data_IF_060085221847
#
_entry.id   IF_060085221847
#
_cell.length_a   1.000
_cell.length_b   1.000
_cell.length_c   1.000
_cell.angle_alpha   90.00
_cell.angle_beta   90.00
_cell.angle_gamma   90.00
#
_symmetry.space_group_name_H-M   'P 1'
#
loop_
_entity.id
_entity.type
_entity.pdbx_description
1 polymer ?
#
# COMPACT_ATOMS: atom_id res chain seq x y z
N UNK A 1 -7.40 8.85 15.36
CA UNK A 1 -6.27 9.09 14.20
C UNK A 1 -5.06 9.13 14.68
N UNK A 2 -4.53 9.33 16.15
CA UNK A 2 -3.30 9.51 16.57
C UNK A 2 -2.73 7.88 17.02
N UNK A 3 -3.42 7.50 17.74
CA UNK A 3 -3.27 5.94 18.18
C UNK A 3 -3.20 4.97 17.12
N UNK A 4 -3.85 4.92 16.09
CA UNK A 4 -3.89 4.58 14.79
C UNK A 4 -2.77 4.38 13.91
N UNK A 5 -2.53 5.59 13.80
CA UNK A 5 -0.91 5.86 13.17
C UNK A 5 0.24 5.12 13.68
N UNK A 6 0.28 4.83 15.40
CA UNK A 6 1.59 4.63 15.82
C UNK A 6 1.54 2.99 15.85
N UNK A 7 0.04 2.46 16.10
CA UNK A 7 0.27 1.19 15.64
C UNK A 7 0.57 0.21 14.47
N UNK A 8 0.12 1.31 12.80
CA UNK A 8 0.53 0.63 11.70
C UNK A 8 2.24 1.26 11.94
N UNK A 9 2.45 2.33 12.60
CA UNK A 9 4.19 2.43 11.91
C UNK A 9 4.91 0.61 12.82
N UNK A 10 3.88 0.68 13.92
CA UNK A 10 5.06 -0.64 14.95
C UNK A 10 4.62 -1.54 13.69
N UNK A 11 3.34 -1.83 12.97
CA UNK A 11 3.61 -3.42 12.63
C UNK A 11 4.17 -2.96 11.60
N UNK A 12 4.70 -2.09 10.74
CA UNK A 12 5.17 -1.72 9.34
C UNK A 12 7.34 -2.33 10.30
N UNK A 13 7.50 -1.49 11.31
CA UNK A 13 8.43 -1.71 11.79
C UNK A 13 8.90 -3.62 12.66
N UNK A 14 7.51 -4.15 13.06
CA UNK A 14 8.24 -5.50 13.23
C UNK A 14 8.04 -6.29 11.61
N UNK A 15 6.95 -6.35 10.85
CA UNK A 15 7.72 -6.85 10.01
C UNK A 15 9.03 -6.64 8.52
N UNK A 16 9.12 -5.76 8.94
CA UNK A 16 10.57 -5.09 8.27
C UNK A 16 11.92 -6.11 8.90
N UNK A 17 11.10 -5.98 10.42
CA UNK A 17 12.45 -7.36 11.20
C UNK A 17 13.93 -6.49 10.76
N UNK A 18 14.97 -7.79 10.25
CA UNK A 18 16.05 -7.29 10.15
C UNK A 18 16.42 -6.55 8.61
N UNK A 19 15.61 -6.36 8.02
CA UNK A 19 15.56 -5.56 6.66
C UNK A 19 15.52 -4.04 7.23
N UNK A 20 15.23 -3.64 8.34
CA UNK A 20 15.50 -2.35 8.42
C UNK A 20 16.55 -1.62 8.14
N UNK A 21 17.97 -2.68 7.87
CA UNK A 21 18.85 -1.68 8.00
C UNK A 21 19.06 -0.92 6.54
N UNK A 22 17.99 -1.84 5.45
CA UNK A 22 17.69 -1.02 4.06
C UNK A 22 17.25 0.36 4.23
N UNK A 23 16.32 0.52 4.67
CA UNK A 23 15.61 1.67 5.16
C UNK A 23 16.52 2.51 5.88
N UNK A 24 17.28 2.52 6.48
CA UNK A 24 18.73 3.05 7.32
C UNK A 24 19.19 3.52 6.21
N UNK A 25 20.07 2.56 5.48
CA UNK A 25 21.03 2.65 4.27
C UNK A 25 20.46 3.47 3.51
N UNK A 26 19.48 3.58 2.52
CA UNK A 26 18.82 4.19 1.91
C UNK A 26 18.83 5.62 1.98
N UNK A 27 18.06 5.92 3.66
CA UNK A 27 17.92 7.08 4.37
C UNK A 27 19.20 7.72 4.58
N UNK A 28 20.39 7.66 4.50
CA UNK A 28 21.78 7.94 4.48
C UNK A 28 22.08 8.04 3.54
N UNK A 29 21.99 7.20 1.90
CA UNK A 29 22.37 7.51 0.90
C UNK A 29 21.84 9.16 0.44
N UNK A 30 20.33 8.77 0.26
CA UNK A 30 19.57 10.18 0.21
C UNK A 30 20.25 11.28 0.81
N UNK A 31 20.27 11.26 1.87
CA UNK A 31 20.76 12.36 2.91
C UNK A 31 22.10 12.76 1.97
N UNK A 32 23.38 12.11 1.51
CA UNK A 32 24.18 12.16 1.19
C UNK A 32 24.39 12.68 -0.11
N UNK A 33 23.25 12.36 -1.05
CA UNK A 33 22.97 12.79 -2.23
C UNK A 33 22.08 14.56 -1.97
N UNK A 34 21.54 14.54 -1.35
CA UNK A 34 20.93 15.93 -0.43
C UNK A 34 22.06 16.54 -0.19
N UNK A 35 22.95 16.21 0.56
CA UNK A 35 24.64 16.96 0.81
C UNK A 35 25.08 17.63 -0.74
N UNK A 36 25.33 16.63 -1.38
CA UNK A 36 26.58 16.76 -2.35
C UNK A 36 25.64 17.21 -3.34
N UNK A 37 24.25 17.76 -3.26
CA UNK A 37 24.01 18.54 -4.12
C UNK A 37 24.36 19.88 -4.06
N UNK A 38 24.61 20.60 -2.55
CA UNK A 38 24.86 21.86 -2.27
C UNK A 38 26.26 21.84 -2.49
N UNK A 39 27.49 21.04 -2.20
CA UNK A 39 28.51 21.36 -2.85
C UNK A 39 28.54 21.29 -4.20
N UNK A 40 28.08 20.96 -5.12
CA UNK A 40 27.79 21.32 -6.34
C UNK A 40 27.63 22.50 -6.71
N UNK A 41 26.75 23.19 -5.98
CA UNK A 41 26.29 24.60 -6.04
C UNK A 41 28.26 25.33 -5.91
N UNK A 42 28.66 25.20 -4.67
CA UNK A 42 29.96 25.33 -4.49
C UNK A 42 31.08 25.62 -5.05
N UNK A 43 31.16 24.59 -5.45
CA UNK A 43 32.55 24.35 -6.80
C UNK A 43 32.10 24.39 -8.03
N UNK A 44 30.87 25.11 -8.38
CA UNK A 44 30.82 25.67 -8.91
C UNK A 44 30.72 27.32 -9.40
N UNK A 45 30.58 27.76 -7.76
CA UNK A 45 31.90 28.88 -7.76
C UNK A 45 32.53 28.96 -7.86
N UNK A 46 33.30 27.75 -7.11
CA UNK A 46 34.98 27.61 -6.99
C UNK A 46 35.49 27.75 -8.54
N UNK A 47 34.58 27.36 -9.26
CA UNK A 47 35.29 27.36 -10.55
C UNK A 47 35.04 28.58 -11.64
N UNK A 48 33.66 29.05 -11.47
CA UNK A 48 33.59 30.30 -12.39
C UNK A 48 34.50 31.36 -12.14
N UNK A 49 34.65 31.29 -10.34
CA UNK A 49 35.75 32.66 -9.88
C UNK A 49 37.21 32.08 -10.16
N UNK A 50 37.24 31.08 -10.62
CA UNK A 50 38.74 30.81 -10.53
C UNK A 50 38.62 31.27 -12.48
N UNK A 51 37.98 31.08 -13.02
CA UNK A 51 37.92 31.32 -14.62
C UNK A 51 37.62 32.88 -14.60
N UNK A 52 37.23 33.63 -13.86
CA UNK A 52 36.87 35.02 -14.15
C UNK A 52 38.22 36.09 -13.79
N UNK A 53 38.91 35.02 -12.30
CA UNK A 53 40.13 35.61 -11.77
C UNK A 53 41.52 35.26 -12.80
N UNK A 54 41.26 34.72 -14.06
CA UNK A 54 42.14 33.90 -14.65
C UNK A 54 42.81 33.06 -14.00
N UNK A 55 42.83 32.36 -13.17
CA UNK A 55 43.46 31.49 -12.24
C UNK A 55 43.43 29.90 -12.71
N UNK A 56 44.54 29.57 -13.85
CA UNK A 56 44.67 28.37 -14.52
C UNK A 56 44.20 27.40 -13.57
N UNK A 57 45.05 27.23 -12.23
CA UNK A 57 45.33 26.31 -11.36
C UNK A 57 44.36 26.09 -10.26
N UNK A 58 43.87 27.41 -9.45
CA UNK A 58 42.42 27.27 -9.11
C UNK A 58 41.01 26.95 -9.81
N UNK A 59 41.01 27.17 -11.42
CA UNK A 59 39.97 26.75 -12.41
C UNK A 59 39.92 25.47 -12.43
N UNK A 60 41.03 24.55 -12.88
CA UNK A 60 41.36 23.44 -13.14
C UNK A 60 41.11 22.01 -11.78
N UNK A 61 41.26 22.49 -10.78
CA UNK A 61 40.82 22.22 -9.27
C UNK A 61 39.34 21.95 -9.12
N UNK A 62 38.94 23.28 -9.66
CA UNK A 62 37.76 23.06 -9.14
C UNK A 62 37.23 22.44 -9.96
N UNK A 63 37.34 22.43 -11.51
CA UNK A 63 36.77 21.53 -12.61
C UNK A 63 37.13 20.25 -12.73
N UNK A 64 37.94 19.55 -11.88
CA UNK A 64 38.65 17.83 -11.70
C UNK A 64 37.33 17.69 -10.68
N UNK A 65 37.52 18.57 -9.26
CA UNK A 65 36.21 18.59 -8.57
C UNK A 65 34.99 18.14 -8.66
N UNK A 66 34.77 19.15 -9.51
CA UNK A 66 32.84 19.10 -10.03
C UNK A 66 32.57 18.07 -10.61
N UNK A 67 33.67 17.51 -11.51
CA UNK A 67 33.61 16.41 -12.65
C UNK A 67 33.73 15.51 -11.87
N UNK A 68 34.63 15.31 -11.01
CA UNK A 68 34.58 13.67 -9.78
C UNK A 68 33.34 13.93 -8.89
N UNK A 69 32.81 15.18 -8.63
CA UNK A 69 31.15 15.04 -7.55
C UNK A 69 30.38 14.59 -8.61
N UNK A 70 30.20 15.02 -10.10
CA UNK A 70 28.84 14.55 -10.80
C UNK A 70 28.89 13.93 -11.43
N UNK A 71 30.06 12.58 -11.56
CA UNK A 71 30.38 11.17 -11.75
C UNK A 71 29.98 10.19 -10.64
N UNK A 72 30.37 10.60 -8.96
CA UNK A 72 30.16 10.33 -7.92
C UNK A 72 28.68 10.54 -7.78
N UNK A 73 28.00 11.26 -8.24
CA UNK A 73 26.59 11.65 -7.65
C UNK A 73 26.00 10.99 -8.93
N UNK A 74 25.98 10.57 -10.14
CA UNK A 74 25.24 9.40 -11.03
C UNK A 74 26.11 8.09 -10.81
N UNK A 75 27.09 7.58 -9.84
CA UNK A 75 27.16 5.89 -9.92
C UNK A 75 26.61 6.04 -8.41
N UNK A 76 25.80 7.01 -7.25
CA UNK A 76 25.17 6.84 -6.08
C UNK A 76 24.23 6.93 -6.15
N UNK A 77 23.18 7.54 -7.32
CA UNK A 77 22.12 7.21 -7.90
C UNK A 77 21.61 5.77 -8.39
N UNK A 78 23.02 5.16 -9.06
CA UNK A 78 22.68 4.24 -9.83
C UNK A 78 22.78 3.07 -8.66
N UNK A 79 23.30 3.12 -7.89
CA UNK A 79 23.69 1.93 -6.37
C UNK A 79 22.31 2.54 -5.69
N UNK A 80 21.72 3.69 -5.44
CA UNK A 80 20.38 3.86 -4.53
C UNK A 80 19.51 2.81 -5.58
N UNK A 81 18.63 3.57 -7.04
CA UNK A 81 18.12 2.95 -7.34
C UNK A 81 18.08 1.25 -7.42
N UNK A 82 19.10 0.75 -7.77
CA UNK A 82 18.97 -0.89 -7.65
C UNK A 82 18.94 -1.27 -5.61
N UNK A 83 19.06 -0.70 -5.01
CA UNK A 83 18.66 -0.48 -3.70
C UNK A 83 17.36 -0.61 -3.33
N UNK A 84 16.41 0.93 -3.83
CA UNK A 84 15.41 1.08 -4.43
C UNK A 84 14.70 -0.34 -4.33
N UNK A 85 15.23 -0.19 -5.29
CA UNK A 85 14.32 -2.02 -6.10
C UNK A 85 14.56 -3.09 -5.57
N UNK A 86 15.48 -3.49 -5.00
CA UNK A 86 15.85 -4.42 -3.73
C UNK A 86 15.51 -4.63 -2.88
N UNK A 87 15.24 -3.34 -2.06
CA UNK A 87 13.95 -3.45 -0.58
C UNK A 87 13.10 -3.29 -1.03
N UNK A 88 12.40 -2.54 -2.00
CA UNK A 88 10.86 -2.79 -2.40
C UNK A 88 10.55 -4.30 -2.77
N UNK A 89 11.13 -4.79 -3.60
CA UNK A 89 10.97 -6.62 -3.58
C UNK A 89 10.98 -7.66 -2.30
N UNK A 90 12.06 -7.00 -1.63
CA UNK A 90 12.67 -7.66 0.02
C UNK A 90 10.94 -7.71 0.80
N UNK A 91 10.66 -5.70 1.07
CA UNK A 91 9.71 -5.45 1.75
C UNK A 91 8.25 -6.16 1.62
N UNK A 92 7.70 -6.31 0.16
CA UNK A 92 6.52 -6.78 -0.84
C UNK A 92 7.02 -8.16 -0.23
N UNK A 93 7.64 -9.28 -0.85
CA UNK A 93 7.64 -10.60 -0.30
C UNK A 93 7.25 -10.68 1.49
N UNK A 94 7.60 -9.75 2.24
CA UNK A 94 7.74 -9.80 3.54
C UNK A 94 5.93 -9.92 4.29
N UNK A 95 5.53 -8.18 3.43
CA UNK A 95 4.04 -8.34 3.43
C UNK A 95 3.22 -8.87 3.55
N UNK A 96 3.68 -9.94 2.12
CA UNK A 96 2.64 -10.50 1.55
C UNK A 96 2.57 -12.09 2.20
N UNK A 97 4.02 -12.30 2.87
CA UNK A 97 4.32 -14.12 3.50
C UNK A 97 3.48 -13.64 4.77
N UNK A 98 3.77 -12.66 5.35
CA UNK A 98 2.93 -12.19 6.75
C UNK A 98 1.53 -12.51 6.57
N UNK A 99 1.09 -11.78 5.30
CA UNK A 99 -0.33 -11.80 5.62
C UNK A 99 -1.14 -13.00 5.00
N UNK A 100 0.00 -13.84 4.05
CA UNK A 100 -0.73 -14.87 3.46
C UNK A 100 -0.60 -16.01 4.95
N UNK A 101 0.39 -16.38 5.65
CA UNK A 101 0.67 -16.89 6.91
C UNK A 101 -0.45 -16.70 7.90
N UNK A 102 -0.82 -15.53 7.66
CA UNK A 102 -2.14 -14.73 8.84
C UNK A 102 -3.42 -15.64 7.94
N UNK A 103 -3.81 -15.54 6.76
CA UNK A 103 -4.97 -15.82 6.54
C UNK A 103 -4.75 -17.56 6.49
N UNK A 104 -3.97 -18.14 6.66
CA UNK A 104 -4.00 -19.85 6.88
C UNK A 104 -4.17 -20.12 8.41
N UNK A 105 -3.58 -19.33 9.27
CA UNK A 105 -3.25 -19.70 10.71
C UNK A 105 -4.57 -19.15 11.92
N UNK A 106 -5.43 -18.16 10.99
CA UNK A 106 -5.95 -17.57 12.09
C UNK A 106 -7.62 -18.32 11.51
N UNK A 107 -9.03 -18.06 12.26
CA UNK A 107 -10.20 -18.45 12.28
C UNK A 107 -10.61 -18.13 10.56
N UNK A 108 -11.35 -19.73 10.53
CA UNK A 108 -11.73 -19.51 9.03
C UNK A 108 -13.28 -18.36 8.99
N UNK A 109 -14.17 -18.82 9.79
CA UNK A 109 -14.73 -17.19 9.58
C UNK A 109 -14.56 -16.12 9.55
N UNK A 110 -13.71 -15.68 10.59
CA UNK A 110 -13.61 -14.50 10.62
C UNK A 110 -12.65 -14.13 9.23
N UNK A 111 -11.60 -15.17 8.51
CA UNK A 111 -11.43 -14.81 7.32
C UNK A 111 -12.37 -14.74 6.10
N UNK A 112 -13.41 -15.88 6.28
CA UNK A 112 -13.89 -15.91 5.07
C UNK A 112 -15.58 -14.82 5.18
N UNK A 113 -15.42 -14.13 6.28
CA UNK A 113 -16.42 -13.30 6.34
C UNK A 113 -16.47 -11.65 5.54
N UNK A 114 -14.71 -11.89 4.95
CA UNK A 114 -14.05 -10.78 4.04
C UNK A 114 -14.22 -11.55 2.98
N UNK A 115 -14.54 -10.83 1.46
CA UNK A 115 -14.39 -11.54 0.11
C UNK A 115 -13.58 -11.70 -0.39
N UNK A 116 -13.18 -12.64 -1.02
CA UNK A 116 -11.82 -13.19 -1.51
C UNK A 116 -10.75 -12.30 -2.10
N UNK A 117 -11.75 -11.57 -3.29
CA UNK A 117 -11.29 -10.40 -3.74
C UNK A 117 -10.30 -9.13 -2.63
N UNK A 118 -11.15 -8.68 -1.72
CA UNK A 118 -10.29 -7.92 -1.15
C UNK A 118 -9.22 -8.31 -0.47
N UNK A 119 -9.42 -9.92 -0.24
CA UNK A 119 -7.99 -10.23 -0.08
C UNK A 119 -6.30 -10.13 -1.06
N UNK A 120 -7.30 -10.85 -2.33
CA UNK A 120 -6.33 -10.54 -3.16
C UNK A 120 -5.82 -8.96 -3.46
N UNK A 121 -6.45 -8.11 -3.06
CA UNK A 121 -6.30 -6.91 -3.50
C UNK A 121 -5.15 -6.22 -2.16
N UNK A 122 -5.33 -6.68 -0.83
CA UNK A 122 -4.24 -6.58 -0.29
C UNK A 122 -3.52 -7.36 0.05
N UNK A 123 -3.45 -8.37 -0.97
CA UNK A 123 -2.08 -9.12 -0.80
C UNK A 123 -0.87 -8.65 -2.27
N UNK A 124 -2.13 -8.21 -3.21
CA UNK A 124 -1.77 -7.50 -4.70
C UNK A 124 -0.99 -5.80 -4.14
N UNK A 125 -2.02 -5.02 -4.22
CA UNK A 125 -2.00 -3.95 -3.95
C UNK A 125 -1.47 -3.07 -2.99
N UNK A 126 -2.04 -3.11 -1.44
CA UNK A 126 -1.66 -3.01 -0.27
C UNK A 126 -0.17 -3.35 -0.07
N UNK A 127 0.63 -4.64 -0.25
CA UNK A 127 1.62 -5.06 0.25
C UNK A 127 2.82 -4.24 -0.90
N UNK A 128 2.44 -3.58 -2.04
CA UNK A 128 3.17 -2.73 -3.40
C UNK A 128 3.49 -1.26 -2.37
N UNK A 129 1.60 -0.75 -1.72
CA UNK A 129 1.96 0.93 -1.71
C UNK A 129 2.46 0.83 -0.67
N UNK A 130 2.85 -0.15 0.65
CA UNK A 130 3.20 -0.07 1.66
C UNK A 130 5.02 -0.16 1.39
N UNK A 131 5.30 -1.42 0.44
CA UNK A 131 6.59 -1.47 -0.03
C UNK A 131 7.46 -0.37 -0.39
N UNK A 132 6.52 0.63 -1.50
CA UNK A 132 7.20 1.74 -2.41
C UNK A 132 7.39 2.70 -1.43
N UNK A 133 6.25 3.02 -0.62
CA UNK A 133 6.32 4.08 0.63
C UNK A 133 7.76 3.61 1.85
N UNK A 134 7.73 2.68 2.05
CA UNK A 134 9.20 2.57 3.06
C UNK A 134 10.52 2.56 2.07
N UNK A 135 10.35 2.18 0.70
CA UNK A 135 11.60 2.15 0.20
C UNK A 135 11.82 3.35 -0.36
N UNK A 136 11.11 4.07 -1.43
CA UNK A 136 11.33 5.18 -1.93
C UNK A 136 10.88 6.33 -1.39
N UNK A 137 9.57 6.61 -0.84
CA UNK A 137 8.86 7.50 -0.27
C UNK A 137 9.86 8.15 1.12
N UNK A 138 9.74 7.46 1.87
CA UNK A 138 10.19 8.00 3.44
C UNK A 138 11.59 8.24 2.91
N UNK A 139 12.80 7.31 2.20
CA UNK A 139 14.47 8.18 2.10
C UNK A 139 14.05 9.08 1.00
N UNK A 140 13.13 9.39 0.32
CA UNK A 140 13.43 10.75 -0.64
C UNK A 140 12.91 11.67 0.08
N UNK A 141 11.75 11.89 0.95
CA UNK A 141 11.66 13.00 2.11
C UNK A 141 12.71 13.46 2.57
N UNK A 142 12.88 12.53 3.20
CA UNK A 142 14.87 12.74 4.03
C UNK A 142 15.53 13.31 3.42
N UNK A 143 16.31 12.56 2.04
CA UNK A 143 16.97 13.11 1.12
C UNK A 143 16.39 14.93 0.50
N UNK A 144 15.00 14.88 0.32
CA UNK A 144 14.76 16.25 0.31
C UNK A 144 14.78 17.21 1.36
N UNK A 145 14.34 17.05 2.20
CA UNK A 145 14.19 18.14 3.86
C UNK A 145 16.33 18.04 4.02
N UNK A 146 17.29 17.38 3.59
CA UNK A 146 18.33 17.53 3.66
C UNK A 146 18.57 18.27 2.72
N UNK A 147 18.39 18.24 1.21
CA UNK A 147 19.03 19.22 0.41
C UNK A 147 18.87 20.66 0.53
N UNK A 148 17.08 20.62 0.80
CA UNK A 148 16.74 22.47 1.13
C UNK A 148 17.21 22.89 2.69
N UNK A 149 17.42 22.29 3.57
CA UNK A 149 17.98 22.70 4.73
C UNK A 149 19.52 23.12 4.11
N UNK A 150 20.48 21.72 3.70
CA UNK A 150 21.70 22.61 3.40
C UNK A 150 21.55 23.84 2.50
N UNK A 151 20.84 23.63 1.05
CA UNK A 151 21.12 24.93 0.72
C UNK A 151 20.39 26.28 1.10
N UNK A 152 19.40 26.47 2.08
CA UNK A 152 19.31 27.43 3.36
C UNK A 152 20.25 27.49 4.05
N UNK A 153 21.07 26.81 4.46
CA UNK A 153 22.30 27.66 5.59
C UNK A 153 23.02 27.79 4.56
N UNK A 154 23.75 27.29 3.31
CA UNK A 154 24.75 27.87 2.78
C UNK A 154 24.54 28.97 2.25
N UNK A 155 23.36 29.35 1.74
CA UNK A 155 23.16 30.95 1.12
C UNK A 155 22.64 31.62 2.39
N UNK A 156 22.57 30.99 3.96
CA UNK A 156 22.56 32.32 4.86
C UNK A 156 24.19 33.05 5.08
N UNK A 157 25.09 31.45 4.99
CA UNK A 157 26.67 32.16 5.11
C UNK A 157 27.24 32.23 4.05
N UNK A 158 26.98 32.55 2.68
CA UNK A 158 27.44 33.31 1.71
C UNK A 158 26.62 34.54 1.69
N UNK A 159 25.33 34.88 2.01
CA UNK A 159 24.54 35.96 1.93
C UNK A 159 23.51 36.16 2.87
N UNK A 160 24.27 36.38 4.23
CA UNK A 160 23.08 36.79 5.35
C UNK A 160 21.95 37.92 5.39
N UNK A 161 22.18 38.63 3.84
CA UNK A 161 20.90 39.83 3.53
C UNK A 161 20.05 38.64 3.48
N UNK A 162 19.81 38.07 2.30
CA UNK A 162 19.42 37.06 1.52
C UNK A 162 18.16 36.29 2.70
N UNK A 163 18.58 36.53 4.02
CA UNK A 163 17.42 35.94 5.44
C UNK A 163 15.90 37.19 5.40
N UNK A 164 16.35 38.39 5.08
CA UNK A 164 15.40 39.07 4.73
C UNK A 164 13.86 39.14 3.72
N UNK A 165 14.54 37.90 3.00
CA UNK A 165 13.36 37.50 2.26
C UNK A 165 13.27 35.96 1.95
N UNK A 166 14.05 35.39 2.10
CA UNK A 166 13.70 33.93 2.31
C UNK A 166 12.56 33.40 3.37
N UNK A 167 12.94 34.20 4.44
CA UNK A 167 12.12 34.21 5.79
C UNK A 167 10.54 34.71 5.95
N UNK A 168 10.18 35.94 5.43
CA UNK A 168 8.95 36.36 5.34
C UNK A 168 8.33 35.38 4.27
N UNK A 169 8.94 35.22 2.74
CA UNK A 169 9.06 34.33 1.84
C UNK A 169 8.52 33.05 2.38
N UNK A 170 9.12 32.22 3.22
CA UNK A 170 8.97 31.01 3.66
C UNK A 170 7.35 30.87 4.44
N UNK A 171 7.29 32.09 4.99
CA UNK A 171 6.05 32.61 6.19
C UNK A 171 5.11 32.76 5.33
N UNK A 172 5.00 33.30 4.33
CA UNK A 172 3.99 33.25 2.85
C UNK A 172 3.61 32.04 2.36
N UNK A 173 4.91 31.18 2.42
CA UNK A 173 4.17 29.73 1.67
C UNK A 173 3.37 29.12 2.80
N UNK A 174 3.74 29.01 4.06
CA UNK A 174 3.26 28.54 4.94
C UNK A 174 1.90 28.93 5.54
N UNK A 175 1.52 29.95 5.47
CA UNK A 175 0.21 30.60 5.74
C UNK A 175 -0.53 30.42 4.37
N UNK A 176 -0.44 30.83 3.25
CA UNK A 176 -0.91 30.04 1.81
C UNK A 176 -1.35 28.43 2.28
N UNK A 177 -0.43 27.65 2.56
CA UNK A 177 -0.80 26.42 2.46
C UNK A 177 -1.69 26.29 3.48
N UNK A 178 -1.57 26.80 4.66
CA UNK A 178 -2.53 26.38 6.01
C UNK A 178 -4.16 26.93 5.10
N UNK A 179 -4.00 28.46 4.62
CA UNK A 179 -5.61 28.99 3.78
C UNK A 179 -5.96 27.76 3.14
N UNK A 180 -5.19 28.06 2.22
CA UNK A 180 -5.68 26.58 1.11
C UNK A 180 -6.08 25.36 1.32
N UNK A 181 -5.49 24.58 2.48
CA UNK A 181 -5.26 23.12 2.57
C UNK A 181 -7.29 23.11 3.35
N UNK A 182 -8.25 23.45 4.05
CA UNK A 182 -9.46 23.44 4.17
C UNK A 182 -10.05 23.39 3.02
N UNK A 183 -9.82 24.15 2.22
CA UNK A 183 -11.09 23.82 1.15
C UNK A 183 -10.06 23.04 -0.25
N UNK A 184 -8.93 22.80 -0.12
CA UNK A 184 -8.60 21.68 -0.74
C UNK A 184 -8.94 20.47 -0.57
N UNK A 185 -8.99 20.22 0.73
CA UNK A 185 -8.87 19.24 1.12
C UNK A 185 -10.74 18.52 1.26
N UNK A 186 -11.46 19.37 1.05
CA UNK A 186 -12.88 19.33 0.91
C UNK A 186 -13.22 18.59 -0.63
N UNK A 187 -12.70 19.94 -1.66
CA UNK A 187 -13.32 19.13 -2.98
C UNK A 187 -12.42 18.15 -3.65
N UNK A 188 -11.25 17.57 -2.73
CA UNK A 188 -10.88 16.16 -2.69
C UNK A 188 -11.76 15.30 -2.32
N UNK A 189 -12.16 15.33 -1.13
CA UNK A 189 -13.81 14.85 -0.97
C UNK A 189 -14.75 14.48 -1.62
N UNK A 190 -15.11 15.36 -2.27
CA UNK A 190 -16.20 15.20 -3.14
C UNK A 190 -15.91 14.84 -4.28
N UNK A 191 -14.88 14.89 -5.39
CA UNK A 191 -14.06 14.48 -6.21
C UNK A 191 -13.90 12.42 -5.77
N UNK A 192 -13.48 12.24 -4.30
CA UNK A 192 -13.23 10.55 -4.41
C UNK A 192 -14.83 10.34 -3.31
N UNK A 193 -15.66 11.02 -3.69
CA UNK A 193 -17.51 10.98 -3.42
C UNK A 193 -17.82 10.13 -4.60
N UNK A 194 -17.80 11.26 -5.68
CA UNK A 194 -18.22 10.93 -6.86
C UNK A 194 -17.19 9.50 -7.37
N UNK A 195 -16.27 9.65 -7.70
CA UNK A 195 -15.35 8.60 -8.13
C UNK A 195 -16.04 7.00 -7.42
N UNK A 196 -16.29 7.24 -6.36
CA UNK A 196 -16.96 5.93 -5.68
C UNK A 196 -18.13 5.18 -5.95
N UNK A 197 -19.32 6.51 -6.45
CA UNK A 197 -20.21 6.31 -6.82
C UNK A 197 -20.13 5.36 -8.61
N UNK A 198 -19.57 6.34 -8.91
CA UNK A 198 -19.07 5.50 -10.39
C UNK A 198 -18.82 4.16 -10.12
N UNK A 199 -17.67 3.77 -9.08
CA UNK A 199 -16.80 2.49 -9.69
C UNK A 199 -18.38 1.42 -8.71
N UNK A 200 -19.32 1.82 -7.28
CA UNK A 200 -19.95 1.01 -7.03
C UNK A 200 -21.21 0.54 -8.22
N UNK A 201 -21.49 2.01 -9.07
CA UNK A 201 -22.70 1.80 -10.00
C UNK A 201 -21.63 0.84 -11.50
N UNK A 202 -20.93 0.90 -11.85
CA UNK A 202 -20.17 -0.08 -12.61
C UNK A 202 -20.23 -1.60 -12.25
N UNK A 203 -19.67 -1.32 -10.62
CA UNK A 203 -19.41 -3.27 -10.33
C UNK A 203 -20.72 -3.65 -9.97
N UNK A 204 -21.46 -3.03 -9.64
CA UNK A 204 -22.96 -3.54 -9.30
C UNK A 204 -23.58 -3.97 -11.04
N UNK A 205 -22.96 -3.29 -12.27
CA UNK A 205 -23.61 -3.61 -13.34
C UNK A 205 -22.92 -4.61 -14.56
N UNK A 206 -22.22 -4.93 -13.99
CA UNK A 206 -20.63 -5.70 -14.51
C UNK A 206 -20.65 -6.77 -13.68
N UNK A 207 -21.66 -7.08 -12.34
CA UNK A 207 -22.12 -8.23 -11.59
C UNK A 207 -23.38 -8.57 -12.10
N UNK A 208 -24.20 -7.82 -12.61
CA UNK A 208 -25.57 -8.34 -13.11
C UNK A 208 -25.50 -8.21 -14.63
N UNK A 209 -24.44 -8.04 -15.46
CA UNK A 209 -24.67 -8.07 -16.93
C UNK A 209 -25.99 -9.12 -17.61
N UNK A 210 -26.05 -10.28 -16.95
CA UNK A 210 -27.23 -10.89 -17.73
C UNK A 210 -28.34 -10.38 -17.21
N UNK A 211 -28.27 -9.47 -16.36
CA UNK A 211 -29.46 -8.85 -16.23
C UNK A 211 -30.12 -7.65 -16.94
N UNK A 212 -29.02 -7.03 -17.13
CA UNK A 212 -28.56 -6.28 -17.71
C UNK A 212 -29.21 -6.33 -19.37
N UNK A 213 -28.51 -7.67 -20.03
CA UNK A 213 -28.45 -8.04 -21.29
C UNK A 213 -29.77 -8.52 -21.81
N UNK A 214 -30.69 -9.87 -20.47
CA UNK A 214 -31.71 -10.11 -20.81
C UNK A 214 -33.31 -9.41 -20.62
N UNK A 215 -33.17 -8.13 -20.07
CA UNK A 215 -33.85 -6.90 -20.03
C UNK A 215 -33.40 -5.78 -21.08
N UNK A 216 -32.60 -6.31 -22.16
CA UNK A 216 -32.46 -5.05 -22.90
C UNK A 216 -32.06 -3.39 -22.61
N UNK A 217 -31.37 -3.59 -21.42
CA UNK A 217 -31.46 -2.01 -20.97
C UNK A 217 -29.80 -1.78 -21.03
N UNK A 218 -29.47 -2.17 -22.13
CA UNK A 218 -27.89 -1.41 -22.26
C UNK A 218 -27.58 0.17 -22.70
N UNK A 219 -28.77 0.54 -22.83
CA UNK A 219 -28.31 2.05 -23.49
C UNK A 219 -28.97 2.69 -22.63
N UNK A 220 -30.09 2.16 -21.25
CA UNK A 220 -30.29 3.23 -19.74
C UNK A 220 -29.65 3.00 -19.47
N UNK A 221 -28.38 1.86 -18.89
CA UNK A 221 -27.46 1.78 -18.32
C UNK A 221 -26.21 2.61 -18.37
N UNK A 222 -26.02 2.78 -20.06
CA UNK A 222 -24.87 3.27 -20.58
C UNK A 222 -25.14 4.98 -20.38
N UNK A 223 -26.44 5.18 -20.43
CA UNK A 223 -26.74 7.07 -20.09
C UNK A 223 -26.46 6.97 -18.33
N UNK A 224 -26.92 6.20 -17.68
CA UNK A 224 -26.71 6.29 -16.45
C UNK A 224 -25.32 6.72 -16.07
N UNK A 225 -24.60 5.49 -16.46
CA UNK A 225 -23.30 5.62 -16.17
C UNK A 225 -22.21 6.91 -16.69
N UNK A 226 -22.66 7.23 -17.84
CA UNK A 226 -22.33 8.60 -18.56
C UNK A 226 -22.76 10.56 -17.40
N UNK A 227 -24.04 9.93 -16.96
CA UNK A 227 -24.09 10.62 -15.86
C UNK A 227 -23.09 10.81 -14.39
N UNK A 228 -23.33 9.28 -13.94
CA UNK A 228 -22.27 9.35 -12.81
C UNK A 228 -20.96 10.22 -13.44
N UNK A 229 -20.45 9.55 -14.38
CA UNK A 229 -19.15 10.03 -14.88
C UNK A 229 -18.78 11.77 -15.16
N UNK A 230 -20.09 11.72 -15.87
CA UNK A 230 -19.84 13.59 -16.05
C UNK A 230 -19.94 14.35 -14.60
N UNK A 231 -20.75 13.68 -13.49
CA UNK A 231 -20.62 14.22 -12.16
C UNK A 231 -19.37 14.16 -11.61
N UNK A 232 -18.38 13.08 -11.87
CA UNK A 232 -17.40 12.98 -11.42
C UNK A 232 -16.29 13.71 -11.96
N UNK A 233 -16.78 13.99 -13.45
CA UNK A 233 -15.43 15.03 -14.48
C UNK A 233 -15.98 15.86 -13.97
N UNK A 234 -16.59 17.03 -13.40
CA UNK A 234 -17.09 17.97 -13.00
C UNK A 234 -16.63 18.39 -11.47
N UNK A 235 -16.89 17.19 -10.57
CA UNK A 235 -15.70 17.74 -9.27
C UNK A 235 -14.26 17.48 -9.53
N UNK A 236 -13.75 16.92 -10.42
CA UNK A 236 -12.39 16.50 -11.15
C UNK A 236 -12.12 17.64 -11.27
N UNK A 237 -12.75 18.50 -12.11
CA UNK A 237 -11.84 19.96 -12.88
C UNK A 237 -11.96 21.12 -11.77
N UNK A 238 -13.53 20.73 -11.10
CA UNK A 238 -13.38 22.04 -9.66
C UNK A 238 -11.97 21.92 -8.97
N UNK A 239 -11.86 20.49 -8.57
CA UNK A 239 -10.79 20.69 -7.33
C UNK A 239 -9.57 20.89 -8.41
N UNK A 240 -9.34 20.33 -9.54
CA UNK A 240 -8.09 20.78 -10.43
C UNK A 240 -8.23 22.23 -10.79
N UNK A 241 -8.71 22.58 -10.79
CA UNK A 241 -9.00 24.47 -11.11
C UNK A 241 -8.78 25.32 -9.94
N UNK A 242 -9.02 24.45 -8.50
CA UNK A 242 -8.43 25.16 -7.25
C UNK A 242 -7.24 25.08 -6.85
N UNK A 243 -6.36 23.56 -7.00
CA UNK A 243 -4.97 23.29 -6.61
C UNK A 243 -4.36 24.00 -8.03
N UNK A 244 -4.53 24.12 -9.73
CA UNK A 244 -3.75 25.32 -10.46
C UNK A 244 -3.88 26.72 -9.83
N UNK A 245 -4.69 27.09 -9.34
CA UNK A 245 -4.37 28.89 -8.56
C UNK A 245 -3.94 28.68 -7.29
N UNK A 246 -3.74 27.58 -6.72
CA UNK A 246 -2.78 27.75 -5.36
C UNK A 246 -1.14 27.21 -6.19
N UNK A 247 -1.20 26.52 -7.04
CA UNK A 247 0.16 26.16 -7.69
C UNK A 247 0.61 27.35 -8.29
N UNK A 248 0.05 28.21 -8.96
CA UNK A 248 0.18 29.16 -9.30
C UNK A 248 1.06 30.72 -8.40
N UNK A 249 -0.11 30.55 -7.30
CA UNK A 249 0.42 31.26 -6.25
C UNK A 249 1.80 31.16 -5.72
N UNK A 250 1.78 29.70 -5.66
CA UNK A 250 3.05 29.15 -5.33
C UNK A 250 4.33 29.28 -6.24
N UNK A 251 3.81 28.90 -7.10
CA UNK A 251 4.72 29.40 -8.45
C UNK A 251 5.27 30.70 -8.50
N UNK A 252 4.83 31.62 -8.47
CA UNK A 252 4.70 33.09 -7.82
C UNK A 252 5.67 33.37 -6.89
N UNK A 253 5.39 33.06 -5.85
CA UNK A 253 6.40 33.32 -4.69
C UNK A 253 7.62 32.92 -5.17
N UNK A 254 7.87 31.57 -5.81
CA UNK A 254 9.06 30.84 -5.43
C UNK A 254 10.04 31.71 -7.11
N UNK A 255 9.54 31.18 -8.21
CA UNK A 255 9.63 32.27 -9.12
C UNK A 255 10.25 33.94 -8.61
N UNK A 256 9.19 34.39 -8.19
CA UNK A 256 9.58 35.82 -7.58
C UNK A 256 10.92 35.76 -6.46
N UNK A 257 11.16 34.70 -5.64
CA UNK A 257 12.20 34.80 -4.83
C UNK A 257 13.66 34.41 -6.16
N UNK A 258 13.19 33.37 -7.13
CA UNK A 258 14.32 33.62 -8.31
C UNK A 258 14.71 34.73 -8.72
N UNK A 259 13.13 35.46 -9.30
CA UNK A 259 14.17 36.88 -9.90
C UNK A 259 14.66 37.85 -8.91
N UNK A 260 13.77 38.46 -7.57
CA UNK A 260 14.73 38.67 -6.87
C UNK A 260 15.85 38.73 -7.02
N UNK A 261 16.81 37.33 -6.51
CA UNK A 261 18.15 37.02 -6.14
C UNK A 261 19.11 37.03 -7.62
N UNK A 262 18.15 36.89 -8.97
CA UNK A 262 18.85 37.31 -10.15
C UNK A 262 19.33 38.76 -10.27
N UNK A 263 17.90 39.64 -9.81
CA UNK A 263 18.19 41.50 -9.70
C UNK A 263 19.30 41.71 -8.58
N UNK A 264 19.09 41.19 -7.01
CA UNK A 264 19.88 41.30 -6.25
C UNK A 264 21.93 41.26 -6.40
N UNK A 265 21.46 40.16 -7.33
CA UNK A 265 23.04 39.53 -7.52
C UNK A 265 23.61 40.17 -8.78
N UNK A 266 22.78 40.54 -9.46
CA UNK A 266 23.32 41.72 -11.06
C UNK A 266 23.48 42.89 -10.30
N UNK A 267 22.83 43.29 -9.43
CA UNK A 267 23.28 44.73 -8.84
C UNK A 267 24.46 44.42 -7.28
N UNK A 268 24.65 43.40 -7.16
CA UNK A 268 26.07 43.13 -6.44
C UNK A 268 27.46 42.37 -7.36
N UNK A 269 26.85 42.91 -8.38
CA UNK A 269 28.03 42.16 -9.42
C UNK A 269 28.23 43.74 -9.81
N UNK A 270 27.74 44.31 -10.36
CA UNK A 270 27.42 45.61 -10.74
C UNK A 270 28.04 46.64 -10.17
N UNK A 271 28.16 46.58 -8.47
CA UNK A 271 28.92 47.51 -7.20
C UNK A 271 29.91 46.65 -6.56
N UNK A 272 30.67 45.58 -7.36
CA UNK A 272 31.34 44.73 -6.91
C UNK A 272 31.57 44.14 -5.34
N UNK A 273 30.52 43.75 -5.01
CA UNK A 273 30.15 43.61 -3.60
C UNK A 273 29.78 42.18 -3.94
N UNK A 274 29.62 41.54 -4.89
CA UNK A 274 29.41 39.93 -5.10
C UNK A 274 30.38 39.38 -6.23
N UNK A 275 30.56 37.99 -6.55
CA UNK A 275 31.70 37.44 -7.28
C UNK A 275 30.33 36.61 -8.53
N UNK A 276 30.67 36.64 -9.82
CA UNK A 276 29.86 35.61 -10.86
C UNK A 276 29.78 34.59 -10.26
N UNK A 277 30.69 33.67 -9.96
CA UNK A 277 30.81 32.28 -9.04
C UNK A 277 29.63 32.24 -7.95
N UNK A 278 29.50 33.72 -6.91
CA UNK A 278 28.66 33.31 -6.05
C UNK A 278 27.42 33.48 -6.56
N UNK A 279 27.11 34.34 -7.65
CA UNK A 279 26.12 34.99 -8.25
C UNK A 279 24.82 33.55 -8.83
N UNK A 280 25.89 33.32 -9.26
CA UNK A 280 25.58 31.59 -10.27
C UNK A 280 25.10 30.31 -9.27
N UNK A 281 25.89 30.24 -8.07
CA UNK A 281 26.05 29.60 -6.69
C UNK A 281 24.48 29.55 -6.06
N UNK A 282 24.45 31.42 -5.88
CA UNK A 282 23.00 31.58 -5.30
C UNK A 282 21.65 30.98 -6.00
N UNK A 283 21.75 31.31 -7.32
CA UNK A 283 20.91 31.29 -8.25
C UNK A 283 20.21 29.70 -8.06
N UNK A 284 21.63 29.00 -8.16
CA UNK A 284 21.49 27.27 -8.43
C UNK A 284 20.92 26.68 -6.75
N UNK A 285 20.99 27.66 -5.38
CA UNK A 285 21.01 26.87 -4.19
C UNK A 285 19.40 27.33 -4.29
N UNK A 286 18.72 28.84 -4.57
CA UNK A 286 17.42 29.10 -4.50
C UNK A 286 16.57 27.85 -5.21
N UNK A 287 16.88 27.23 -6.33
CA UNK A 287 15.77 26.44 -7.56
C UNK A 287 16.53 25.04 -6.77
N UNK A 288 17.65 24.84 -5.95
CA UNK A 288 17.38 23.69 -4.61
C UNK A 288 15.90 23.67 -3.82
N UNK A 289 15.76 25.09 -3.49
CA UNK A 289 14.96 25.37 -2.52
C UNK A 289 13.45 25.01 -2.94
N UNK A 290 13.31 25.38 -4.07
CA UNK A 290 12.45 25.55 -5.02
C UNK A 290 11.80 23.80 -5.28
N UNK A 291 12.55 23.10 -5.46
CA UNK A 291 11.98 21.84 -6.04
C UNK A 291 11.54 20.71 -5.38
N UNK A 292 11.52 20.67 -3.61
CA UNK A 292 11.13 20.08 -2.42
C UNK A 292 9.58 20.63 -2.74
N UNK A 293 9.28 21.68 -2.72
CA UNK A 293 8.19 22.57 -2.74
C UNK A 293 7.27 21.89 -3.42
N UNK A 294 7.76 21.76 -5.17
CA UNK A 294 6.94 21.52 -5.72
C UNK A 294 6.53 19.64 -5.76
N UNK A 295 7.86 19.11 -5.19
CA UNK A 295 7.60 17.65 -4.90
C UNK A 295 6.47 17.19 -3.92
N UNK A 296 6.56 18.07 -2.71
CA UNK A 296 5.96 17.72 -1.22
C UNK A 296 4.43 17.14 -1.33
N UNK A 297 3.88 18.08 -2.61
CA UNK A 297 2.39 17.72 -2.82
C UNK A 297 2.05 16.44 -3.26
N UNK A 298 2.88 15.85 -3.93
CA UNK A 298 2.89 14.55 -4.43
C UNK A 298 3.17 13.25 -3.46
N UNK A 299 4.15 13.56 -2.45
CA UNK A 299 5.00 12.61 -1.45
C UNK A 299 3.75 12.50 -0.25
N UNK A 300 3.11 13.98 0.54
CA UNK A 300 2.20 13.45 1.34
C UNK A 300 0.81 12.44 1.11
N UNK A 301 0.40 12.97 -0.31
CA UNK A 301 -1.09 11.82 -0.26
C UNK A 301 -0.36 10.12 -0.16
N UNK A 302 0.80 10.15 -0.69
CA UNK A 302 1.52 8.50 -0.66
C UNK A 302 1.82 7.97 0.24
N UNK A 303 2.09 9.00 1.25
CA UNK A 303 2.61 8.69 2.66
C UNK A 303 1.02 8.29 3.18
N UNK A 304 0.30 9.51 3.63
CA UNK A 304 -0.89 8.62 3.98
C UNK A 304 -2.03 7.40 3.43
N UNK A 305 -1.59 7.09 1.92
CA UNK A 305 -1.86 5.79 1.43
C UNK A 305 -1.05 4.68 2.12
N UNK A 306 0.24 4.86 2.30
CA UNK A 306 0.69 3.83 2.61
C UNK A 306 0.22 3.46 4.26
N UNK A 307 0.37 4.14 5.16
CA UNK A 307 -0.14 4.58 6.36
C UNK A 307 -1.98 3.71 6.45
N UNK A 308 -2.36 4.05 5.40
CA UNK A 308 -4.23 3.46 5.36
C UNK A 308 -3.80 1.86 4.48
N UNK A 309 -2.82 1.67 3.71
CA UNK A 309 -3.01 0.21 3.11
C UNK A 309 -2.11 -0.51 4.49
N UNK A 310 -0.95 0.16 5.33
CA UNK A 310 -0.57 -0.60 6.22
C UNK A 310 -1.36 -1.28 7.61
N UNK A 311 -2.60 0.00 8.01
CA UNK A 311 -3.92 -0.74 8.96
C UNK A 311 -4.27 -1.63 7.90
N UNK A 312 -4.88 -1.54 6.81
CA UNK A 312 -5.69 -2.67 6.29
C UNK A 312 -5.01 -4.40 6.34
N UNK A 313 -3.64 -4.50 6.07
CA UNK A 313 -2.37 -5.31 6.25
C UNK A 313 -2.81 -6.26 7.53
N UNK A 314 -2.87 -4.91 8.76
CA UNK A 314 -2.84 -5.23 9.97
C UNK A 314 -4.23 -5.97 10.37
N UNK A 315 -5.19 -5.57 9.92
CA UNK A 315 -6.44 -6.18 9.89
C UNK A 315 -6.48 -7.74 10.42
N UNK A 316 -5.68 -8.39 9.93
CA UNK A 316 -5.75 -9.79 9.80
C UNK A 316 -5.23 -10.29 11.28
N UNK A 317 -4.01 -9.25 11.60
CA UNK A 317 -3.74 -9.59 13.18
C UNK A 317 -4.66 -9.76 14.42
N UNK A 318 -6.25 -8.61 14.27
CA UNK A 318 -6.64 -8.65 15.40
C UNK A 318 -8.29 -9.96 15.48
N UNK A 319 -7.86 -10.70 14.21
CA UNK A 319 -8.46 -12.01 14.48
C UNK A 319 -7.65 -12.66 15.33
N UNK A 320 -8.90 -13.83 15.89
CA UNK A 320 -8.01 -15.01 16.46
C UNK A 320 -7.32 -16.17 15.75
N UNK A 321 -6.43 -16.37 16.27
CA UNK A 321 -5.99 -18.07 15.53
C UNK A 321 -6.89 -19.01 15.53
N UNK A 322 -6.64 -19.74 14.54
CA UNK A 322 -7.60 -20.92 14.93
C UNK A 322 -7.43 -22.49 15.85
N UNK A 323 -7.55 -22.03 17.12
CA UNK A 323 -7.35 -23.21 17.91
C UNK A 323 -8.49 -23.82 18.13
N UNK A 324 -8.39 -24.94 17.17
CA UNK A 324 -9.27 -26.23 17.15
C UNK A 324 -9.11 -26.88 18.48
N UNK A 325 -9.65 -26.91 19.50
CA UNK A 325 -9.90 -27.50 20.94
C UNK A 325 -10.55 -29.34 20.31
N UNK A 326 -9.61 -30.12 20.56
CA UNK A 326 -9.52 -31.44 20.48
C UNK A 326 -10.87 -31.61 21.72
N UNK A 327 -11.94 -32.59 22.04
CA UNK A 327 -12.85 -32.81 23.01
C UNK A 327 -12.68 -34.40 22.33
N UNK A 328 -11.81 -35.17 23.34
CA UNK A 328 -12.10 -36.39 22.97
C UNK A 328 -13.46 -37.18 23.11
N UNK A 329 -14.24 -38.08 21.77
CA UNK A 329 -15.21 -38.93 22.06
C UNK A 329 -15.07 -40.49 22.27
N UNK A 330 -16.05 -40.91 23.08
CA UNK A 330 -15.58 -42.47 23.25
C UNK A 330 -16.29 -43.35 22.01
N UNK A 331 -15.81 -43.25 20.93
CA UNK A 331 -16.17 -44.20 19.76
C UNK A 331 -17.28 -43.47 18.65
N UNK A 332 -17.77 -41.89 19.37
CA UNK A 332 -18.72 -41.32 18.71
C UNK A 332 -18.19 -40.00 18.59
N UNK A 333 -18.88 -39.25 17.49
CA UNK A 333 -17.99 -37.41 17.24
C UNK A 333 -19.65 -37.09 17.33
N UNK A 334 -19.49 -35.88 17.26
CA UNK A 334 -21.08 -35.06 16.95
C UNK A 334 -20.93 -33.55 17.63
N UNK A 335 -21.91 -33.10 18.11
CA UNK A 335 -22.67 -31.81 18.74
C UNK A 335 -23.39 -31.80 19.68
N UNK A 336 -22.96 -30.85 20.48
CA UNK A 336 -23.44 -31.02 21.82
C UNK A 336 -24.25 -29.75 22.31
N UNK A 337 -25.12 -29.96 22.47
CA UNK A 337 -25.82 -27.91 22.79
C UNK A 337 -25.37 -26.68 21.50
N UNK A 338 -24.90 -27.30 20.65
CA UNK A 338 -24.46 -25.95 20.03
C UNK A 338 -25.81 -24.65 19.38
N UNK A 339 -24.83 -23.73 20.06
CA UNK A 339 -25.62 -22.53 18.98
C UNK A 339 -24.60 -21.85 18.36
N UNK A 340 -25.10 -21.70 17.04
CA UNK A 340 -23.88 -20.98 16.10
C UNK A 340 -24.42 -19.76 15.48
N UNK A 341 -23.94 -18.30 15.30
CA UNK A 341 -24.22 -17.32 14.29
C UNK A 341 -22.98 -16.98 13.48
N UNK A 342 -23.36 -17.32 11.82
CA UNK A 342 -22.06 -16.47 11.20
C UNK A 342 -21.82 -14.84 11.34
N UNK A 343 -20.68 -14.76 11.54
CA UNK A 343 -20.20 -13.47 11.60
C UNK A 343 -20.23 -12.77 10.71
N UNK A 344 -20.94 -10.97 10.73
CA UNK A 344 -21.11 -10.80 10.10
C UNK A 344 -19.81 -9.84 9.10
N UNK A 345 -20.24 -9.91 8.18
CA UNK A 345 -19.31 -9.42 7.01
C UNK A 345 -19.18 -7.82 7.99
N UNK A 346 -16.99 -7.32 7.32
CA UNK A 346 -16.48 -6.21 8.06
C UNK A 346 -17.09 -5.06 7.28
N UNK A 347 -17.80 -5.06 6.27
CA UNK A 347 -17.98 -3.53 5.86
C UNK A 347 -19.61 -3.28 6.55
N UNK A 348 -20.19 -3.51 7.32
CA UNK A 348 -21.39 -2.88 7.95
C UNK A 348 -21.22 -2.02 9.03
N UNK A 349 -21.22 -0.96 8.31
CA UNK A 349 -21.33 -0.11 9.78
C UNK A 349 -22.80 -0.10 10.26
N UNK A 350 -22.74 -0.76 11.57
CA UNK A 350 -24.26 -0.90 12.15
C UNK A 350 -24.08 -2.20 12.38
N UNK A 351 -25.12 -2.21 13.96
CA UNK A 351 -25.23 -3.40 14.46
C UNK A 351 -26.09 -4.40 13.32
N UNK A 352 -25.74 -5.39 12.63
CA UNK A 352 -26.55 -6.51 12.25
C UNK A 352 -26.45 -7.20 12.75
N UNK A 353 -27.68 -7.68 13.14
CA UNK A 353 -27.78 -8.93 14.46
C UNK A 353 -27.69 -9.82 13.56
N UNK A 354 -27.04 -10.95 13.52
CA UNK A 354 -27.13 -11.85 12.17
C UNK A 354 -27.96 -13.01 12.44
N UNK A 355 -28.62 -13.94 12.37
CA UNK A 355 -29.92 -14.74 12.39
C UNK A 355 -29.02 -15.67 13.30
N UNK A 356 -29.19 -16.37 14.27
CA UNK A 356 -29.43 -17.60 14.55
C UNK A 356 -29.41 -19.32 13.68
N UNK A 357 -28.10 -19.75 12.97
CA UNK A 357 -28.60 -20.79 12.10
C UNK A 357 -28.72 -21.69 12.79
N UNK A 358 -28.06 -22.00 14.17
CA UNK A 358 -28.00 -23.22 14.72
C UNK A 358 -28.59 -22.98 16.28
N UNK A 359 -29.67 -23.32 17.13
CA UNK A 359 -30.20 -23.15 18.47
C UNK A 359 -30.03 -24.32 19.21
N UNK A 360 -29.44 -24.88 20.18
CA UNK A 360 -29.88 -26.11 20.88
C UNK A 360 -29.35 -27.04 20.35
N UNK A 361 -28.81 -27.16 19.01
CA UNK A 361 -28.28 -28.32 18.32
C UNK A 361 -27.37 -29.25 18.98
N UNK A 362 -28.24 -31.07 18.90
CA UNK A 362 -27.09 -31.51 19.44
C UNK A 362 -27.47 -32.91 17.94
N UNK A 363 -26.38 -33.42 18.03
CA UNK A 363 -26.11 -34.34 16.89
C UNK A 363 -24.98 -35.40 17.37
N UNK A 364 -25.28 -36.78 17.58
CA UNK A 364 -24.61 -37.75 17.49
C UNK A 364 -24.61 -38.78 16.46
N UNK A 365 -23.14 -39.09 15.91
CA UNK A 365 -22.65 -39.91 14.44
C UNK A 365 -21.77 -41.37 15.22
N UNK A 366 -22.54 -42.21 15.25
CA UNK A 366 -21.54 -43.43 15.78
C UNK A 366 -20.61 -44.00 14.34
N UNK A 367 -19.39 -44.88 14.75
CA UNK A 367 -18.33 -44.93 13.93
C UNK A 367 -19.27 -46.52 12.76
N UNK A 368 -18.59 -46.24 11.24
CA UNK A 368 -19.79 -47.49 10.04
C UNK A 368 -21.21 -46.75 10.38
N UNK A 369 -21.91 -45.57 11.50
CA UNK A 369 -23.30 -45.33 10.74
C UNK A 369 -23.65 -43.86 9.66
N UNK A 370 -24.38 -44.37 8.35
CA UNK A 370 -24.72 -43.52 7.25
C UNK A 370 -25.64 -42.33 7.61
N UNK A 371 -25.13 -41.31 7.95
CA UNK A 371 -26.12 -40.19 8.12
C UNK A 371 -26.33 -39.33 6.95
N UNK A 372 -27.81 -39.00 7.02
CA UNK A 372 -28.16 -38.54 5.78
C UNK A 372 -29.02 -36.94 6.18
N UNK A 373 -28.74 -35.66 6.17
CA UNK A 373 -29.09 -34.76 6.33
C UNK A 373 -29.80 -33.94 5.21
N UNK A 374 -31.54 -33.86 6.04
CA UNK A 374 -32.46 -33.72 4.73
C UNK A 374 -33.34 -32.01 5.37
N UNK A 375 -34.00 -31.77 4.62
CA UNK A 375 -34.46 -30.19 4.82
C UNK A 375 -34.77 -28.97 3.56
N UNK A 376 -35.02 -28.21 3.41
CA UNK A 376 -35.06 -26.97 2.81
C UNK A 376 -33.62 -26.29 2.90
N UNK A 377 -33.49 -25.34 1.74
CA UNK A 377 -32.47 -24.88 1.31
C UNK A 377 -32.25 -23.58 2.55
N UNK A 378 -31.04 -23.73 3.41
CA UNK A 378 -30.86 -22.58 4.06
C UNK A 378 -31.16 -22.65 5.32
N UNK A 379 -31.68 -24.30 5.86
CA UNK A 379 -31.94 -24.74 6.91
C UNK A 379 -30.50 -25.06 7.84
N UNK A 380 -29.13 -24.84 7.73
CA UNK A 380 -27.82 -25.23 8.29
C UNK A 380 -27.01 -26.29 8.04
N UNK A 381 -27.82 -27.48 7.10
CA UNK A 381 -26.89 -28.61 6.77
C UNK A 381 -25.82 -28.20 6.89
N UNK A 382 -25.47 -27.72 5.56
CA UNK A 382 -23.92 -27.51 5.09
C UNK A 382 -23.03 -26.52 6.84
N UNK A 383 -23.59 -25.77 7.13
CA UNK A 383 -22.90 -25.13 8.86
C UNK A 383 -23.05 -26.31 9.33
N UNK A 384 -23.88 -27.48 9.80
CA UNK A 384 -23.50 -28.78 10.66
C UNK A 384 -22.32 -29.52 10.24
N UNK A 385 -22.05 -29.74 9.31
CA UNK A 385 -20.89 -30.22 8.14
C UNK A 385 -19.55 -29.55 8.72
N UNK A 386 -19.65 -28.24 8.30
CA UNK A 386 -18.37 -27.20 8.58
C UNK A 386 -18.38 -27.09 10.06
N UNK A 387 -19.11 -27.13 11.23
CA UNK A 387 -18.60 -27.00 12.23
C UNK A 387 -17.90 -28.48 12.74
N UNK A 388 -18.51 -29.63 12.23
CA UNK A 388 -17.78 -30.84 12.39
C UNK A 388 -16.35 -30.97 12.45
N UNK A 389 -16.12 -30.48 10.90
CA UNK A 389 -14.86 -29.94 10.26
C UNK A 389 -14.02 -29.56 11.34
N UNK A 390 -14.41 -28.87 12.32
CA UNK A 390 -13.36 -27.53 12.80
C UNK A 390 -13.13 -25.86 12.01
N UNK A 391 -13.92 -26.54 11.23
CA UNK A 391 -13.63 -24.26 10.33
C UNK A 391 -14.40 -23.31 10.96
N UNK A 392 -15.13 -23.80 11.54
CA UNK A 392 -16.14 -22.52 12.85
C UNK A 392 -16.11 -23.41 13.84
N UNK A 393 -15.99 -22.16 15.11
CA UNK A 393 -16.46 -21.87 16.48
C UNK A 393 -17.13 -21.93 16.69
N UNK A 394 -18.01 -22.79 17.84
CA UNK A 394 -19.11 -22.55 18.03
C UNK A 394 -19.64 -21.17 18.99
N UNK A 395 -20.69 -20.85 19.00
CA UNK A 395 -20.94 -19.79 20.31
C UNK A 395 -21.03 -20.26 21.78
N UNK A 396 -22.03 -21.37 21.45
CA UNK A 396 -21.93 -22.08 23.11
C UNK A 396 -22.05 -23.35 22.76
N UNK A 397 -21.97 -24.54 23.12
CA UNK A 397 -21.76 -26.02 23.43
C UNK A 397 -20.80 -26.57 23.38
N UNK A 398 -20.76 -27.99 22.33
CA UNK A 398 -19.17 -28.30 22.41
C UNK A 398 -19.66 -29.12 20.82
N UNK A 399 -17.94 -29.03 20.05
CA UNK A 399 -17.84 -30.32 19.41
C UNK A 399 -17.20 -31.11 19.18
N UNK A 400 -16.89 -32.25 19.81
CA UNK A 400 -16.42 -33.81 20.45
C UNK A 400 -16.35 -34.84 19.02
N UNK A 401 -14.73 -35.30 19.62
CA UNK A 401 -14.69 -36.65 18.79
C UNK A 401 -14.25 -36.22 17.57
N UNK A 402 -14.05 -34.98 17.24
CA UNK A 402 -13.43 -35.03 15.12
C UNK A 402 -12.23 -34.06 15.46
N UNK A 403 -11.46 -34.42 14.59
CA UNK A 403 -10.06 -33.55 14.08
C UNK A 403 -10.28 -32.85 12.51
N UNK A 404 -10.16 -32.35 12.21
CA UNK A 404 -9.99 -31.66 10.83
C UNK A 404 -8.92 -32.80 9.76
N UNK A 405 -8.06 -34.02 10.23
CA UNK A 405 -7.49 -34.65 9.44
C UNK A 405 -8.34 -36.31 9.40
N UNK A 406 -9.45 -36.04 9.89
CA UNK A 406 -10.23 -37.39 10.20
C UNK A 406 -10.98 -37.31 9.08
N UNK A 407 -11.36 -36.44 8.47
CA UNK A 407 -12.59 -35.74 7.13
C UNK A 407 -12.18 -35.89 5.92
N UNK A 408 -12.40 -36.87 5.08
CA UNK A 408 -12.71 -36.63 3.58
C UNK A 408 -13.49 -35.68 3.15
N UNK A 409 -13.36 -34.40 2.77
CA UNK A 409 -14.80 -33.55 2.64
C UNK A 409 -14.99 -33.46 0.89
N UNK A 410 -15.96 -33.54 0.35
CA UNK A 410 -16.25 -33.13 -1.20
C UNK A 410 -17.10 -32.04 -1.22
N UNK A 411 -16.47 -30.52 -1.39
CA UNK A 411 -17.46 -29.48 -1.36
C UNK A 411 -18.25 -29.66 -2.89
N UNK A 412 -19.39 -28.78 -2.12
CA UNK A 412 -20.49 -28.19 -3.44
C UNK A 412 -19.98 -27.36 -4.10
N UNK A 413 -19.59 -28.01 -5.48
CA UNK A 413 -19.05 -27.09 -6.26
C UNK A 413 -17.35 -27.39 -6.88
N UNK A 414 -17.48 -26.75 -8.02
CA UNK A 414 -15.64 -26.99 -8.95
C UNK A 414 -14.45 -25.99 -8.14
N UNK A 415 -14.55 -26.64 -6.71
CA UNK A 415 -12.98 -26.19 -5.85
C UNK A 415 -11.53 -26.73 -6.70
N UNK A 416 -11.02 -26.47 -7.72
CA UNK A 416 -9.48 -27.26 -7.50
C UNK A 416 -9.00 -26.17 -7.76
N UNK A 417 -7.87 -26.55 -7.08
CA UNK A 417 -6.97 -25.89 -7.34
C UNK A 417 -5.69 -26.03 -8.48
N UNK A 418 -4.82 -25.22 -9.57
CA UNK A 418 -4.10 -25.06 -10.29
C UNK A 418 -3.22 -25.98 -10.42
N UNK A 419 -2.87 -27.16 -11.28
CA UNK A 419 -1.90 -27.73 -10.89
C UNK A 419 -1.75 -29.14 -12.27
N UNK A 420 -0.64 -29.92 -11.71
CA UNK A 420 -1.07 -31.47 -12.54
C UNK A 420 -2.35 -32.04 -11.62
N UNK A 421 -2.70 -32.74 -12.66
CA UNK A 421 -3.68 -34.18 -12.07
C UNK A 421 -3.34 -34.55 -10.92
N UNK A 422 -1.56 -35.13 -10.78
CA UNK A 422 -1.30 -35.55 -9.96
C UNK A 422 -1.09 -34.92 -8.46
N UNK A 423 -0.44 -33.90 -8.56
CA UNK A 423 -0.55 -32.47 -7.77
C UNK A 423 -1.87 -32.37 -6.97
N UNK A 424 -3.07 -32.52 -7.75
CA UNK A 424 -4.15 -32.06 -7.55
C UNK A 424 -4.94 -33.46 -6.62
N UNK A 425 -4.61 -34.85 -7.11
CA UNK A 425 -5.28 -36.12 -6.30
C UNK A 425 -4.33 -36.35 -4.86
N UNK A 426 -2.74 -36.22 -4.53
CA UNK A 426 -1.66 -36.02 -3.59
C UNK A 426 -1.81 -34.71 -2.78
N UNK A 427 -2.54 -33.51 -3.30
CA UNK A 427 -2.36 -32.30 -2.50
C UNK A 427 -1.21 -31.99 -2.51
N UNK A 428 -0.56 -32.01 -3.26
CA UNK A 428 0.99 -31.92 -3.49
C UNK A 428 2.09 -32.80 -2.51
N UNK A 429 1.38 -33.61 -1.81
CA UNK A 429 1.95 -34.06 -0.65
C UNK A 429 3.73 -34.92 -1.71
N UNK A 430 4.75 -35.08 -1.52
CA UNK A 430 5.65 -35.50 -1.66
C UNK A 430 6.07 -36.52 -1.43
N UNK A 431 5.44 -36.98 -0.82
CA UNK A 431 5.41 -38.99 -0.32
C UNK A 431 4.62 -39.56 -1.04
N UNK A 432 3.46 -39.08 -0.90
CA UNK A 432 2.59 -39.17 -2.18
C UNK A 432 2.83 -39.02 -3.20
N UNK A 433 3.19 -38.18 -3.88
CA UNK A 433 3.52 -37.55 -5.27
C UNK A 433 3.93 -39.05 -5.95
N UNK A 434 4.93 -39.86 -5.41
CA UNK A 434 5.49 -41.22 -5.74
C UNK A 434 5.08 -42.39 -5.69
N UNK A 435 3.94 -42.21 -5.05
CA UNK A 435 3.04 -43.68 -5.20
C UNK A 435 1.80 -43.55 -6.45
N UNK A 436 2.35 -44.15 -7.30
CA UNK A 436 1.33 -44.35 -8.59
C UNK A 436 0.27 -45.30 -8.28
N UNK A 437 0.55 -46.30 -7.56
CA UNK A 437 -0.57 -47.36 -7.14
C UNK A 437 -1.32 -46.32 -6.17
N UNK A 438 -1.56 -45.87 -5.57
CA UNK A 438 -2.19 -44.89 -4.52
C UNK A 438 -3.20 -44.30 -5.80
N UNK A 439 -2.67 -43.87 -6.41
CA UNK A 439 -3.52 -42.61 -7.22
C UNK A 439 -4.28 -42.96 -8.43
N UNK A 440 -3.24 -43.97 -8.99
CA UNK A 440 -4.80 -45.04 -9.65
C UNK A 440 -5.91 -45.50 -9.05
N UNK A 441 -5.52 -46.20 -7.85
CA UNK A 441 -6.57 -46.47 -6.74
C UNK A 441 -7.91 -45.93 -6.44
N UNK A 442 -7.46 -44.36 -6.29
CA UNK A 442 -7.93 -43.03 -5.64
C UNK A 442 -8.79 -42.87 -7.25
N UNK A 443 -8.37 -42.72 -8.35
CA UNK A 443 -9.03 -42.52 -9.40
C UNK A 443 -9.90 -43.64 -10.07
N UNK A 444 -9.84 -45.04 -10.08
CA UNK A 444 -10.73 -46.39 -10.16
C UNK A 444 -11.97 -45.88 -8.97
N UNK A 445 -11.53 -45.33 -7.95
CA UNK A 445 -12.48 -45.22 -6.84
C UNK A 445 -13.21 -44.01 -7.02
N UNK A 446 -12.59 -43.24 -7.76
CA UNK A 446 -13.59 -41.52 -8.20
C UNK A 446 -14.26 -41.88 -9.79
N UNK A 447 -14.28 -43.52 -10.52
CA UNK A 447 -14.64 -43.22 -11.40
C UNK A 447 -13.78 -42.46 -12.69
N UNK A 448 -12.87 -41.88 -12.44
CA UNK A 448 -11.89 -41.09 -12.83
C UNK A 448 -10.99 -41.42 -13.82
N UNK A 449 -10.76 -42.69 -13.91
CA UNK A 449 -9.52 -43.64 -14.39
C UNK A 449 -9.74 -43.50 -16.29
N UNK A 450 -11.16 -44.09 -16.61
CA UNK A 450 -11.69 -43.70 -17.94
C UNK A 450 -11.71 -42.01 -18.49
N UNK A 451 -11.09 -41.34 -18.44
CA UNK A 451 -10.80 -40.11 -18.92
C UNK A 451 -9.38 -39.28 -18.13
N UNK A 452 -8.86 -39.71 -17.30
CA UNK A 452 -7.70 -39.38 -16.96
C UNK A 452 -6.31 -40.45 -17.18
N UNK A 453 -6.17 -40.84 -18.21
CA UNK A 453 -5.08 -42.03 -18.83
C UNK A 453 -3.72 -41.30 -19.16
#
# INVERSE_FOLDING_TARGET
MRKTNTSALHFINEVAGKSRLYIIFLLLVQMVLGISSVFYALLLRGLIDGAVAHDSKKMLTFCVLFAALVVGQIALRAVLRFLEEYAKATYENAFKSRLFAGLLTHNYGAVTATHSGEWMNRLTSDTVVVSEGLATIVPGVAGMITKMAGALVVILIMEPRFAYILVPGGILLVLLTYIFRKQLKKLHKQMQEKDGFVRIFLQEHLGSLMIVKAFGKEADSLTEAESHMSEHKKARIRKNHFSNVCNIGFGAVMNGAYVFGAVYGAFGIYNGTMTYGTFMAMLQLISQIQNPFANITGYLPKYFAMLASAERLMEIEAYEKDEVKYIPGNSTFGLSHVDFTYLPPVITEGDTIMPIVLKDYSLEIRKGEFVAFTGPSGCGKSTVLKLLMGLYTVDAGEVYGCRRNMFAYVPQGNQLMSGSIRDIITFSDKDKSGDESGIYRALRIAFADGFIA
#
